data_IF_531331152441
#
_entry.id   IF_531331152441
#
_cell.length_a   1.000
_cell.length_b   1.000
_cell.length_c   1.000
_cell.angle_alpha   90.00
_cell.angle_beta   90.00
_cell.angle_gamma   90.00
#
_symmetry.space_group_name_H-M   'P 1'
#
loop_
_entity.id
_entity.type
_entity.pdbx_description
1 polymer ?
#
# COMPACT_ATOMS: atom_id res chain seq x y z
N UNK A 1 45.56 3.49 40.85
CA UNK A 1 45.21 2.36 40.31
C UNK A 1 44.12 2.70 39.60
N UNK A 2 44.07 2.44 38.45
CA UNK A 2 42.58 2.87 37.47
C UNK A 2 43.21 2.90 35.63
N UNK A 3 43.05 1.87 34.78
CA UNK A 3 43.96 1.68 33.90
C UNK A 3 43.21 2.99 32.73
N UNK A 4 43.80 3.38 31.79
CA UNK A 4 43.81 4.40 30.71
C UNK A 4 43.87 2.93 29.82
N UNK A 5 42.99 3.10 28.68
CA UNK A 5 42.34 2.17 27.68
C UNK A 5 42.59 2.87 26.31
N UNK A 6 43.87 2.71 25.52
CA UNK A 6 44.08 3.56 24.15
C UNK A 6 42.94 2.89 23.00
N UNK A 7 42.75 3.83 22.14
CA UNK A 7 42.01 3.44 20.90
C UNK A 7 42.31 2.35 19.86
N UNK A 8 41.69 1.54 19.74
CA UNK A 8 42.31 0.29 18.31
C UNK A 8 42.08 1.52 16.87
N UNK A 9 42.75 0.94 15.55
CA UNK A 9 42.44 1.64 14.59
C UNK A 9 41.32 1.33 13.14
N UNK A 10 40.60 2.17 12.86
CA UNK A 10 39.93 1.42 11.64
C UNK A 10 40.16 1.64 10.38
N UNK A 11 40.58 0.25 9.94
CA UNK A 11 40.41 0.26 8.73
C UNK A 11 39.41 0.46 7.68
N UNK A 12 39.90 1.17 6.65
CA UNK A 12 39.40 1.91 5.31
C UNK A 12 39.33 0.73 4.70
N UNK A 13 38.10 0.64 3.57
CA UNK A 13 38.70 -0.59 2.22
C UNK A 13 37.61 0.69 1.07
N UNK A 14 38.45 0.85 0.28
CA UNK A 14 38.06 1.27 -0.68
C UNK A 14 37.60 0.64 -1.62
N UNK A 15 36.48 1.81 -2.53
CA UNK A 15 35.83 1.48 -3.66
C UNK A 15 36.32 1.31 -5.09
N UNK A 16 35.90 0.37 -5.67
CA UNK A 16 36.58 0.03 -7.26
C UNK A 16 35.05 0.22 -7.80
N UNK A 17 35.33 0.56 -8.67
CA UNK A 17 34.21 1.23 -10.14
C UNK A 17 34.82 0.28 -11.10
N UNK A 18 33.94 -0.84 -12.04
CA UNK A 18 33.74 -1.38 -13.03
C UNK A 18 33.08 -1.27 -14.00
N UNK A 19 33.49 -0.47 -14.91
CA UNK A 19 32.53 -0.48 -16.19
C UNK A 19 32.81 -1.83 -17.29
N UNK A 20 31.93 -2.49 -17.86
CA UNK A 20 32.28 -3.23 -19.05
C UNK A 20 30.96 -2.82 -20.29
N UNK A 21 31.62 -2.37 -21.45
CA UNK A 21 30.92 -2.63 -22.89
C UNK A 21 30.24 -3.75 -23.43
N UNK A 22 28.97 -3.03 -24.09
CA UNK A 22 28.99 -3.35 -25.63
C UNK A 22 28.91 -4.56 -26.32
N UNK A 23 27.52 -5.13 -26.58
CA UNK A 23 26.97 -5.61 -28.00
C UNK A 23 25.81 -5.79 -27.87
N UNK A 24 24.88 -5.83 -28.58
CA UNK A 24 24.96 -5.13 -30.57
C UNK A 24 24.40 -6.68 -30.90
N UNK A 25 22.72 -6.77 -31.16
CA UNK A 25 22.11 -7.54 -32.13
C UNK A 25 20.79 -7.11 -32.72
N UNK A 26 20.52 -7.51 -33.89
CA UNK A 26 19.91 -6.91 -34.92
C UNK A 26 18.61 -7.27 -34.89
N UNK A 27 17.54 -6.39 -35.08
CA UNK A 27 15.99 -6.46 -35.78
C UNK A 27 15.90 -7.75 -37.03
N UNK A 28 15.48 -8.71 -37.00
CA UNK A 28 14.49 -9.30 -38.62
C UNK A 28 13.33 -9.81 -38.37
N UNK A 29 12.76 -8.77 -39.46
CA UNK A 29 10.95 -9.18 -39.68
C UNK A 29 11.64 -10.42 -40.89
N UNK A 30 10.62 -11.11 -41.07
CA UNK A 30 10.15 -12.26 -41.90
C UNK A 30 8.68 -12.52 -41.61
N UNK A 31 8.01 -12.31 -43.55
CA UNK A 31 6.85 -12.50 -43.98
C UNK A 31 6.84 -13.70 -44.22
N UNK A 32 5.26 -14.47 -44.47
CA UNK A 32 4.49 -15.43 -44.93
C UNK A 32 4.79 -16.38 -46.12
N UNK A 33 4.84 -17.17 -46.78
CA UNK A 33 3.20 -18.02 -46.78
C UNK A 33 2.93 -19.62 -46.48
N UNK A 34 1.53 -19.69 -46.70
CA UNK A 34 0.94 -20.14 -47.98
C UNK A 34 0.80 -22.05 -47.45
N UNK A 35 -0.45 -22.11 -47.00
CA UNK A 35 -1.54 -23.33 -46.97
C UNK A 35 -0.93 -24.77 -47.29
N UNK A 36 -1.16 -25.68 -45.86
CA UNK A 36 -2.12 -26.97 -46.14
C UNK A 36 -1.74 -27.99 -47.07
N UNK A 37 -1.41 -29.27 -46.43
CA UNK A 37 -2.81 -29.73 -46.19
C UNK A 37 -2.87 -31.05 -45.72
N UNK A 38 -3.96 -31.57 -45.37
CA UNK A 38 -4.86 -33.30 -44.54
C UNK A 38 -4.79 -33.78 -43.98
N UNK A 39 -5.93 -34.15 -43.04
CA UNK A 39 -6.63 -35.68 -42.85
C UNK A 39 -5.99 -36.45 -42.07
N UNK A 40 -6.60 -36.70 -40.43
CA UNK A 40 -6.86 -37.62 -40.04
C UNK A 40 -6.89 -37.29 -38.73
N UNK A 41 -8.19 -37.87 -37.49
CA UNK A 41 -9.25 -38.51 -37.77
C UNK A 41 -9.86 -38.95 -36.16
N UNK A 42 -10.87 -38.24 -35.89
CA UNK A 42 -11.31 -39.21 -34.50
C UNK A 42 -12.69 -37.82 -34.09
N UNK A 43 -13.92 -38.77 -35.11
CA UNK A 43 -14.95 -39.03 -34.33
C UNK A 43 -15.12 -38.89 -33.46
N UNK A 44 -16.48 -37.02 -33.41
CA UNK A 44 -17.36 -36.89 -32.06
C UNK A 44 -18.22 -37.12 -32.84
N UNK A 45 -18.96 -38.21 -31.44
CA UNK A 45 -20.23 -38.69 -31.87
C UNK A 45 -21.14 -37.78 -31.22
N UNK A 46 -22.08 -37.06 -32.04
CA UNK A 46 -22.51 -36.06 -31.87
C UNK A 46 -24.54 -36.81 -30.90
N UNK A 47 -24.18 -36.71 -29.95
CA UNK A 47 -25.53 -36.93 -28.97
C UNK A 47 -26.14 -35.74 -29.50
N UNK A 48 -27.62 -36.19 -30.60
CA UNK A 48 -28.62 -35.40 -30.54
C UNK A 48 -29.41 -35.62 -28.60
N UNK A 49 -29.25 -34.64 -27.65
CA UNK A 49 -29.87 -34.14 -26.82
C UNK A 49 -31.44 -34.35 -26.62
N UNK A 50 -32.22 -35.23 -26.59
CA UNK A 50 -33.70 -35.68 -26.57
C UNK A 50 -34.41 -33.84 -26.32
N UNK A 51 -35.52 -33.87 -27.30
CA UNK A 51 -36.61 -32.65 -27.09
C UNK A 51 -37.25 -32.60 -25.18
N UNK A 52 -36.55 -31.83 -24.80
CA UNK A 52 -36.95 -30.82 -23.95
C UNK A 52 -37.83 -29.57 -24.17
N UNK A 53 -39.22 -29.38 -23.83
CA UNK A 53 -40.12 -28.69 -24.72
C UNK A 53 -39.94 -27.00 -23.51
N UNK A 54 -38.88 -26.39 -24.30
CA UNK A 54 -38.37 -24.63 -23.52
C UNK A 54 -39.84 -24.07 -23.75
N UNK A 55 -40.58 -24.70 -22.64
CA UNK A 55 -41.65 -23.51 -22.57
C UNK A 55 -41.02 -22.21 -21.99
N UNK A 56 -40.71 -21.17 -22.93
CA UNK A 56 -40.46 -19.88 -22.98
C UNK A 56 -41.20 -18.97 -21.92
N UNK A 57 -40.71 -19.21 -20.41
CA UNK A 57 -41.58 -18.98 -19.61
C UNK A 57 -41.84 -17.68 -19.20
N UNK A 58 -41.10 -16.99 -19.68
CA UNK A 58 -40.72 -15.55 -19.83
C UNK A 58 -39.98 -15.79 -18.44
N UNK A 59 -39.79 -16.05 -17.16
CA UNK A 59 -38.83 -16.21 -15.88
C UNK A 59 -37.81 -15.89 -16.01
N UNK A 60 -36.93 -14.65 -15.52
CA UNK A 60 -35.73 -14.78 -16.17
C UNK A 60 -35.43 -14.98 -15.06
N UNK A 61 -35.06 -14.99 -13.81
CA UNK A 61 -34.65 -15.42 -12.36
C UNK A 61 -35.41 -16.56 -11.70
N UNK A 62 -34.40 -17.77 -11.22
CA UNK A 62 -35.52 -18.70 -10.58
C UNK A 62 -34.66 -19.06 -9.52
N UNK A 63 -34.99 -18.52 -8.32
CA UNK A 63 -34.21 -18.05 -6.97
C UNK A 63 -33.91 -19.56 -6.54
N UNK A 64 -34.91 -20.30 -6.27
CA UNK A 64 -34.65 -21.85 -5.49
C UNK A 64 -33.83 -22.95 -6.27
N UNK A 65 -34.11 -22.38 -8.08
CA UNK A 65 -33.79 -23.55 -9.02
C UNK A 65 -32.26 -23.65 -9.05
N UNK A 66 -31.65 -22.10 -9.32
CA UNK A 66 -30.39 -21.38 -9.32
C UNK A 66 -29.60 -21.43 -8.05
N UNK A 67 -30.22 -22.02 -6.54
CA UNK A 67 -29.74 -22.04 -5.33
C UNK A 67 -29.09 -23.65 -5.32
N UNK A 68 -29.75 -24.58 -6.24
CA UNK A 68 -29.75 -25.86 -5.98
C UNK A 68 -28.53 -26.13 -6.42
N UNK A 69 -27.44 -26.69 -5.53
CA UNK A 69 -25.72 -27.15 -5.93
C UNK A 69 -25.28 -25.76 -4.53
N UNK A 70 -25.45 -24.13 -4.78
CA UNK A 70 -24.75 -23.50 -3.63
C UNK A 70 -25.18 -23.25 -2.56
N UNK A 71 -26.41 -24.59 -1.76
CA UNK A 71 -26.46 -24.29 -0.10
C UNK A 71 -25.18 -25.69 0.26
N UNK A 72 -24.74 -26.49 -0.80
CA UNK A 72 -23.03 -27.20 -0.63
C UNK A 72 -22.32 -26.34 -0.50
N UNK A 73 -22.17 -25.24 -0.55
CA UNK A 73 -20.97 -23.92 -0.75
C UNK A 73 -20.86 -23.39 0.55
N UNK A 74 -21.74 -23.75 1.26
CA UNK A 74 -21.59 -22.96 2.78
C UNK A 74 -20.84 -23.90 3.17
N UNK A 75 -20.29 -23.37 4.19
CA UNK A 75 -18.63 -23.91 4.52
C UNK A 75 -19.28 -24.61 5.53
N UNK A 76 -18.77 -25.83 6.24
CA UNK A 76 -19.69 -26.72 7.48
C UNK A 76 -18.49 -26.49 8.64
N UNK A 77 -17.43 -26.32 8.13
CA UNK A 77 -15.82 -26.50 8.97
C UNK A 77 -16.20 -25.25 10.21
N UNK A 78 -16.11 -25.11 11.37
CA UNK A 78 -15.59 -23.82 12.19
C UNK A 78 -14.98 -22.88 11.41
N UNK A 79 -13.31 -23.18 10.77
CA UNK A 79 -12.40 -22.54 10.29
C UNK A 79 -12.62 -21.85 9.57
N UNK A 80 -13.86 -22.31 9.05
CA UNK A 80 -14.19 -21.49 7.40
C UNK A 80 -14.71 -20.37 7.51
N UNK A 81 -14.46 -18.75 6.60
CA UNK A 81 -15.34 -18.04 7.09
C UNK A 81 -16.29 -17.92 5.66
N UNK A 82 -17.84 -17.80 6.56
CA UNK A 82 -18.99 -18.05 5.93
C UNK A 82 -19.69 -16.58 5.11
N UNK A 83 -18.82 -15.74 4.78
CA UNK A 83 -18.80 -14.74 4.14
C UNK A 83 -18.20 -14.35 2.88
N UNK A 84 -16.55 -15.39 2.98
CA UNK A 84 -16.06 -15.17 1.84
C UNK A 84 -16.43 -15.68 0.46
N UNK A 85 -16.58 -14.74 -0.09
CA UNK A 85 -17.11 -14.91 -1.64
C UNK A 85 -16.62 -13.90 -2.37
N UNK A 86 -15.99 -14.60 -3.60
CA UNK A 86 -15.41 -13.82 -4.90
C UNK A 86 -14.31 -13.27 -4.37
N UNK A 87 -13.25 -13.85 -3.40
CA UNK A 87 -12.05 -12.94 -2.56
C UNK A 87 -11.24 -13.76 -2.41
N UNK A 88 -10.17 -13.75 -3.45
CA UNK A 88 -8.71 -14.70 -3.04
C UNK A 88 -8.02 -14.50 -2.91
N UNK A 89 -6.86 -15.25 -2.39
CA UNK A 89 -6.15 -15.28 -1.55
C UNK A 89 -5.04 -14.28 -1.98
N UNK A 90 -4.59 -13.89 -2.98
CA UNK A 90 -3.48 -12.92 -3.29
C UNK A 90 -4.21 -11.82 -3.16
N UNK A 91 -5.67 -11.38 -3.13
CA UNK A 91 -6.38 -10.25 -2.33
C UNK A 91 -6.07 -9.80 -0.79
N UNK A 92 -6.25 -11.34 -0.47
CA UNK A 92 -6.31 -11.10 1.12
C UNK A 92 -4.97 -10.93 1.34
N UNK A 93 -3.56 -11.61 0.80
CA UNK A 93 -2.42 -11.29 1.37
C UNK A 93 -1.96 -9.81 0.73
N UNK A 94 -2.79 -9.31 -0.29
CA UNK A 94 -2.09 -7.66 -0.81
C UNK A 94 -2.76 -6.31 0.69
N UNK A 95 -4.27 -7.31 1.02
CA UNK A 95 -4.37 -6.54 2.14
C UNK A 95 -3.83 -6.66 2.86
N UNK A 96 -3.03 -7.55 3.79
CA UNK A 96 -2.49 -7.78 5.10
C UNK A 96 -0.95 -7.17 4.58
N UNK A 97 -0.63 -7.16 3.09
CA UNK A 97 0.63 -6.16 3.24
C UNK A 97 0.55 -4.77 3.35
N UNK A 98 -1.08 -4.45 2.90
CA UNK A 98 -1.00 -2.77 3.05
C UNK A 98 -1.56 -2.54 4.30
N UNK A 99 -2.41 -3.86 5.73
CA UNK A 99 -2.36 -2.97 7.03
C UNK A 99 -1.13 -2.72 7.44
N UNK A 100 0.24 -3.34 7.45
CA UNK A 100 1.27 -3.15 7.55
C UNK A 100 2.07 -2.28 7.00
N UNK A 101 1.78 -1.52 5.84
CA UNK A 101 2.69 -0.38 5.02
C UNK A 101 1.82 0.93 5.93
N UNK A 102 0.58 0.97 6.65
CA UNK A 102 -0.26 1.72 7.25
C UNK A 102 0.25 1.59 9.03
N UNK A 103 0.44 0.54 9.66
CA UNK A 103 0.97 0.55 10.92
C UNK A 103 2.46 0.94 10.76
N UNK A 104 3.49 0.47 10.21
CA UNK A 104 4.92 1.31 10.18
C UNK A 104 4.60 3.12 9.71
N UNK A 105 3.94 3.30 8.87
CA UNK A 105 3.74 4.71 8.49
C UNK A 105 3.39 5.30 9.56
N UNK A 106 2.14 4.88 10.50
CA UNK A 106 1.62 5.78 11.81
C UNK A 106 2.95 5.21 13.07
N UNK A 107 3.83 4.55 13.23
CA UNK A 107 4.33 4.21 13.96
C UNK A 107 6.25 5.33 13.51
N UNK A 108 6.40 5.56 12.39
CA UNK A 108 7.39 6.67 12.29
C UNK A 108 7.18 7.59 12.36
N UNK A 109 5.59 8.19 12.11
CA UNK A 109 4.69 9.57 12.48
C UNK A 109 5.37 9.52 14.11
N UNK A 110 5.26 8.35 14.82
CA UNK A 110 4.88 8.36 16.57
C UNK A 110 6.78 8.68 16.65
N UNK A 111 7.48 8.01 16.05
CA UNK A 111 8.71 8.80 16.15
C UNK A 111 9.15 10.11 15.90
N UNK A 112 8.67 10.52 14.65
CA UNK A 112 8.47 12.67 14.64
C UNK A 112 8.07 12.73 15.71
N UNK A 113 6.54 12.65 16.05
CA UNK A 113 6.18 13.26 17.33
C UNK A 113 7.62 13.19 18.22
N UNK A 114 7.95 11.72 18.94
CA UNK A 114 8.44 11.82 20.00
C UNK A 114 9.78 12.55 20.14
N UNK A 115 10.45 12.65 18.76
CA UNK A 115 11.43 13.86 18.60
C UNK A 115 11.23 15.32 18.62
N UNK A 116 9.99 15.68 17.50
CA UNK A 116 9.57 16.60 17.93
C UNK A 116 9.28 17.75 19.26
N UNK A 117 8.56 16.68 20.11
CA UNK A 117 8.20 17.03 21.63
C UNK A 117 9.19 17.05 22.71
N UNK A 118 10.45 16.86 22.13
CA UNK A 118 11.88 17.16 23.48
C UNK A 118 12.07 18.46 23.72
N UNK A 119 12.67 18.52 24.63
CA UNK A 119 12.83 20.36 25.14
C UNK A 119 12.97 21.04 24.87
N UNK A 120 14.35 20.44 24.43
CA UNK A 120 15.13 21.18 23.12
C UNK A 120 15.22 20.91 21.74
N UNK A 121 13.83 20.48 21.48
CA UNK A 121 13.64 20.82 20.10
C UNK A 121 12.64 22.25 20.31
N UNK A 122 11.36 21.64 21.22
CA UNK A 122 9.80 22.44 21.29
C UNK A 122 9.73 23.33 20.59
N UNK A 123 9.42 22.02 19.47
CA UNK A 123 8.07 22.94 18.25
C UNK A 123 6.85 21.59 18.30
N UNK A 124 6.13 22.51 19.30
CA UNK A 124 5.00 21.38 19.44
C UNK A 124 3.82 21.82 18.49
N UNK A 125 3.40 22.43 17.41
CA UNK A 125 2.89 22.31 16.44
C UNK A 125 3.56 21.11 15.60
N UNK A 126 4.36 20.72 15.02
CA UNK A 126 5.32 19.72 14.84
C UNK A 126 4.98 18.50 15.42
N UNK A 127 5.17 18.25 16.49
CA UNK A 127 4.61 17.46 17.83
C UNK A 127 3.11 16.80 17.91
N UNK A 128 2.37 17.98 17.89
CA UNK A 128 0.54 17.81 17.28
C UNK A 128 0.83 17.07 16.24
N UNK A 129 0.96 17.84 15.56
CA UNK A 129 0.87 17.17 13.83
C UNK A 129 1.11 16.00 13.96
N UNK A 130 2.48 15.42 14.29
CA UNK A 130 2.89 14.02 13.80
C UNK A 130 2.36 12.96 14.74
N UNK A 131 1.56 13.15 15.62
CA UNK A 131 0.79 12.73 16.64
C UNK A 131 -0.32 12.20 16.12
N UNK A 132 -1.20 13.39 15.63
CA UNK A 132 -2.31 13.23 14.80
C UNK A 132 -2.36 12.22 13.61
N UNK A 133 -1.56 12.67 12.89
CA UNK A 133 -1.22 11.66 11.36
C UNK A 133 -0.50 10.40 12.39
N UNK A 134 0.00 10.11 13.35
CA UNK A 134 0.04 8.77 13.59
C UNK A 134 -1.22 8.12 14.11
N UNK A 135 -1.65 8.55 14.86
CA UNK A 135 -3.13 8.71 15.30
C UNK A 135 -3.95 7.99 13.95
N UNK A 136 -4.20 8.76 12.71
CA UNK A 136 -4.64 8.64 11.66
C UNK A 136 -4.08 7.51 10.75
N UNK A 137 -2.95 7.47 10.62
CA UNK A 137 -2.62 6.27 10.12
C UNK A 137 -3.06 4.83 10.67
N UNK A 138 -3.16 5.02 11.70
CA UNK A 138 -3.15 3.64 12.89
C UNK A 138 -4.81 3.48 12.30
N UNK A 139 -5.98 4.71 11.87
CA UNK A 139 -6.95 4.44 11.87
C UNK A 139 -6.99 4.16 10.46
N UNK A 140 -6.11 4.03 9.46
CA UNK A 140 -6.53 3.74 8.17
C UNK A 140 -5.87 1.59 8.21
N UNK A 141 -4.67 1.32 9.24
CA UNK A 141 -4.56 0.35 9.13
C UNK A 141 -6.19 -0.47 10.01
N UNK A 142 -6.68 -0.18 11.06
CA UNK A 142 -7.84 -0.16 11.26
C UNK A 142 -9.49 -0.40 10.26
N UNK A 143 -9.14 0.41 9.48
CA UNK A 143 -9.87 0.51 7.96
C UNK A 143 -9.99 -0.57 7.26
N UNK A 144 -8.84 -1.15 6.95
CA UNK A 144 -8.10 -2.04 5.76
C UNK A 144 -8.36 -3.45 7.12
N UNK A 145 -8.28 -3.37 8.28
CA UNK A 145 -8.21 -5.07 8.85
C UNK A 145 -9.86 -5.04 8.98
N UNK A 146 -10.76 -4.00 9.45
CA UNK A 146 -12.41 -4.19 9.38
C UNK A 146 -12.41 -4.70 8.14
N UNK A 147 -12.06 -4.10 7.04
CA UNK A 147 -12.35 -4.49 5.57
C UNK A 147 -12.45 -5.66 5.44
N UNK A 148 -11.00 -6.33 5.43
CA UNK A 148 -10.50 -7.58 5.69
C UNK A 148 -11.24 -8.84 6.06
N UNK A 149 -11.78 -8.97 7.54
CA UNK A 149 -12.85 -9.06 8.10
C UNK A 149 -13.95 -9.27 7.20
N UNK A 150 -14.79 -8.06 7.20
CA UNK A 150 -16.23 -7.87 6.46
C UNK A 150 -15.95 -9.01 4.97
N UNK A 151 -14.88 -8.98 4.27
CA UNK A 151 -14.54 -9.80 3.02
C UNK A 151 -14.53 -11.44 3.23
N UNK A 152 -14.29 -12.07 4.54
CA UNK A 152 -13.85 -13.22 5.06
C UNK A 152 -12.79 -13.65 4.82
N UNK A 153 -12.02 -12.20 4.88
CA UNK A 153 -10.64 -12.68 5.23
C UNK A 153 -9.76 -13.18 6.13
N UNK A 154 -8.71 -12.88 6.56
CA UNK A 154 -8.02 -13.13 7.71
C UNK A 154 -6.86 -12.48 7.75
N UNK A 155 -6.58 -11.29 8.91
CA UNK A 155 -5.84 -10.51 8.92
C UNK A 155 -4.60 -11.37 9.60
N UNK A 156 -3.66 -10.59 9.45
CA UNK A 156 -2.18 -11.28 9.36
C UNK A 156 -1.74 -9.80 9.93
N UNK A 157 -1.33 -9.71 10.97
CA UNK A 157 -0.34 -8.47 11.73
C UNK A 157 0.70 -9.29 11.45
N UNK A 158 1.75 -8.10 10.82
CA UNK A 158 3.58 -8.78 10.86
C UNK A 158 4.16 -7.44 11.49
N UNK A 159 5.52 -8.15 11.93
CA UNK A 159 6.02 -6.96 12.29
C UNK A 159 6.77 -5.61 12.07
N UNK A 160 6.59 -5.04 12.78
CA UNK A 160 7.01 -3.35 12.06
C UNK A 160 8.26 -3.17 12.61
N UNK A 161 9.31 -2.20 11.78
CA UNK A 161 10.40 -2.25 11.73
C UNK A 161 10.71 -1.44 12.89
N UNK A 162 12.37 -0.92 13.54
CA UNK A 162 12.29 -0.04 14.34
C UNK A 162 12.48 1.43 13.63
N UNK A 163 11.46 2.57 13.88
CA UNK A 163 12.04 3.92 12.76
C UNK A 163 13.27 4.92 13.17
N UNK A 164 13.73 5.43 12.19
CA UNK A 164 14.65 6.70 13.08
C UNK A 164 14.26 7.29 13.91
N UNK A 165 14.73 7.62 14.92
CA UNK A 165 14.77 8.30 16.15
C UNK A 165 15.35 9.83 15.98
N UNK A 166 16.06 10.38 15.34
CA UNK A 166 16.83 11.80 15.25
C UNK A 166 16.62 11.90 13.86
N UNK A 167 16.07 13.22 13.66
CA UNK A 167 15.86 14.14 12.48
C UNK A 167 16.80 15.72 12.59
N UNK A 168 17.70 16.07 13.10
CA UNK A 168 18.44 16.93 13.27
C UNK A 168 19.12 16.85 11.83
N UNK A 169 19.34 18.00 10.94
CA UNK A 169 20.01 18.00 9.62
C UNK A 169 20.79 19.25 9.53
N UNK A 170 22.06 19.55 9.90
CA UNK A 170 22.35 20.72 9.66
C UNK A 170 22.16 21.83 8.42
N UNK A 171 22.00 21.44 7.05
CA UNK A 171 21.30 21.84 5.84
C UNK A 171 19.54 22.64 6.00
N UNK A 172 18.98 21.42 5.95
CA UNK A 172 18.23 22.08 5.91
C UNK A 172 17.20 22.40 7.37
N UNK A 173 17.63 22.28 8.78
CA UNK A 173 17.13 22.09 9.68
C UNK A 173 15.91 21.01 10.10
N UNK A 174 15.59 21.00 10.98
CA UNK A 174 15.12 19.71 11.77
C UNK A 174 13.36 19.26 10.79
N UNK A 175 12.65 20.57 10.93
CA UNK A 175 11.52 21.60 10.44
C UNK A 175 11.22 20.83 8.70
N UNK A 176 11.89 21.24 8.46
CA UNK A 176 12.29 21.12 6.74
C UNK A 176 12.27 19.87 6.91
N UNK A 177 13.10 18.89 7.01
CA UNK A 177 14.13 17.89 6.57
C UNK A 177 12.68 17.00 7.37
N UNK A 178 11.76 17.24 8.54
CA UNK A 178 10.85 15.89 8.91
C UNK A 178 9.61 16.01 7.73
N UNK A 179 9.21 17.28 7.33
CA UNK A 179 8.28 17.71 6.25
C UNK A 179 8.80 17.13 4.66
N UNK A 180 9.85 16.60 4.83
CA UNK A 180 10.49 16.24 3.12
C UNK A 180 9.94 14.45 3.51
N UNK A 181 10.69 14.13 4.52
CA UNK A 181 10.53 12.94 4.92
C UNK A 181 8.95 12.61 4.79
N UNK A 182 7.83 13.02 5.41
CA UNK A 182 6.74 12.80 5.54
C UNK A 182 6.03 13.35 4.29
N UNK A 183 6.15 13.87 3.35
CA UNK A 183 6.44 13.95 2.12
C UNK A 183 6.22 12.73 0.97
N UNK A 184 7.68 12.46 1.53
CA UNK A 184 8.05 11.03 0.71
C UNK A 184 7.19 9.81 1.52
N UNK A 185 7.24 10.03 2.58
CA UNK A 185 6.41 8.67 2.91
C UNK A 185 5.15 8.46 2.98
N UNK A 186 3.96 9.87 2.30
CA UNK A 186 2.99 9.55 1.49
C UNK A 186 2.91 9.21 0.44
N UNK A 187 3.62 9.42 -0.61
CA UNK A 187 4.12 9.31 -2.13
C UNK A 187 4.69 7.45 -1.83
N UNK A 188 5.01 7.01 -0.95
CA UNK A 188 5.28 5.91 -0.93
C UNK A 188 3.96 4.79 -0.53
N UNK A 189 2.94 5.39 0.71
CA UNK A 189 2.05 5.42 0.52
C UNK A 189 1.09 5.05 -0.35
N UNK A 190 0.86 5.96 -1.15
CA UNK A 190 0.16 6.02 -2.45
C UNK A 190 0.79 5.01 -3.07
N UNK A 191 1.93 4.92 -3.96
CA UNK A 191 2.40 3.92 -4.60
C UNK A 191 2.09 2.72 -3.95
N UNK A 192 1.74 1.94 -2.61
CA UNK A 192 1.54 0.98 -2.38
C UNK A 192 0.26 0.99 -2.23
N UNK A 193 -0.65 1.64 -1.95
CA UNK A 193 -2.13 1.99 -2.35
C UNK A 193 -2.42 1.23 -4.08
N UNK A 194 -1.74 2.13 -5.07
CA UNK A 194 -1.80 1.90 -6.51
C UNK A 194 -1.59 0.30 -6.53
N UNK A 195 -0.30 -0.41 -6.29
CA UNK A 195 -0.16 -1.77 -6.09
C UNK A 195 -0.83 -2.90 -5.28
N UNK A 196 -2.11 -2.38 -4.53
CA UNK A 196 -2.79 -2.96 -3.98
C UNK A 196 -4.55 -2.93 -4.53
N UNK A 197 -4.40 -1.73 -5.47
CA UNK A 197 -5.84 -1.61 -6.63
C UNK A 197 -5.37 -2.51 -7.49
N UNK A 198 -3.96 -2.39 -8.14
CA UNK A 198 -3.63 -3.09 -9.40
C UNK A 198 -3.81 -4.50 -8.92
N UNK A 199 -3.50 -5.07 -8.22
CA UNK A 199 -4.00 -6.56 -7.34
C UNK A 199 -5.23 -7.20 -7.51
N UNK A 200 -6.11 -5.95 -7.02
CA UNK A 200 -8.04 -5.86 -7.11
C UNK A 200 -8.05 -6.07 -8.62
N UNK A 201 -7.85 -4.93 -9.10
CA UNK A 201 -8.00 -5.18 -10.76
C UNK A 201 -7.70 -6.36 -11.99
N UNK A 202 -6.59 -6.82 -11.24
CA UNK A 202 -6.04 -8.12 -11.73
C UNK A 202 -7.09 -9.28 -11.43
N UNK A 203 -7.39 -9.52 -10.27
CA UNK A 203 -7.88 -10.39 -9.69
C UNK A 203 -9.55 -10.32 -9.93
N UNK A 204 -9.67 -9.32 -10.59
CA UNK A 204 -11.28 -8.64 -11.03
C UNK A 204 -12.23 -8.90 -10.42
N UNK A 205 -11.62 -7.92 -8.48
CA UNK A 205 -12.78 -7.67 -7.61
C UNK A 205 -12.93 -6.53 -7.61
N UNK A 206 -14.12 -6.52 -8.09
CA UNK A 206 -14.40 -4.40 -8.49
C UNK A 206 -14.97 -4.03 -7.16
N UNK A 207 -15.32 -4.65 -6.33
CA UNK A 207 -15.77 -4.46 -4.80
C UNK A 207 -14.41 -3.67 -3.91
N UNK A 208 -13.34 -4.53 -3.94
CA UNK A 208 -11.90 -4.33 -3.81
C UNK A 208 -11.56 -3.04 -4.29
N UNK A 209 -11.35 -3.25 -5.74
CA UNK A 209 -11.42 -1.56 -6.03
C UNK A 209 -11.88 -0.69 -6.11
N UNK A 210 -12.83 -0.10 -5.85
CA UNK A 210 -13.85 0.64 -5.30
C UNK A 210 -13.31 1.07 -4.12
N UNK A 211 -13.42 -0.16 -2.91
CA UNK A 211 -12.95 0.18 -1.92
C UNK A 211 -11.48 1.12 -1.74
N UNK A 212 -10.83 0.62 -2.13
CA UNK A 212 -9.12 1.38 -2.10
C UNK A 212 -9.64 2.79 -2.76
N UNK A 213 -10.01 2.99 -3.92
CA UNK A 213 -10.46 4.20 -4.63
C UNK A 213 -11.49 4.88 -3.84
N UNK A 214 -12.72 4.93 -3.33
CA UNK A 214 -13.36 5.51 -2.03
C UNK A 214 -12.86 5.95 -0.69
N UNK A 215 -11.84 4.81 -0.39
CA UNK A 215 -11.78 5.11 1.43
C UNK A 215 -9.77 5.57 1.43
N UNK A 216 -8.96 5.78 0.30
CA UNK A 216 -8.01 5.72 0.36
C UNK A 216 -7.39 6.80 -0.62
N UNK A 217 -7.93 6.34 -1.75
CA UNK A 217 -6.90 7.14 -3.27
C UNK A 217 -7.18 8.58 -3.13
N UNK A 218 -8.63 8.95 -2.94
CA UNK A 218 -8.81 10.23 -2.89
C UNK A 218 -8.08 11.02 -1.50
N UNK A 219 -8.46 10.50 -0.63
CA UNK A 219 -7.68 10.78 0.69
C UNK A 219 -5.86 11.21 0.58
N UNK A 220 -5.61 10.30 0.25
CA UNK A 220 -3.54 10.10 0.16
C UNK A 220 -3.75 11.70 -1.10
N UNK A 221 -4.23 12.02 -2.07
CA UNK A 221 -3.94 12.95 -2.86
C UNK A 221 -4.17 14.37 -2.00
N UNK A 222 -4.92 14.18 -1.80
CA UNK A 222 -5.29 15.07 -0.31
C UNK A 222 -3.98 15.61 0.67
N UNK A 223 -3.57 14.31 1.56
CA UNK A 223 -2.86 14.13 2.33
C UNK A 223 -0.70 15.11 1.36
N UNK A 224 -0.98 14.01 -0.02
CA UNK A 224 0.47 14.51 -0.36
C UNK A 224 0.17 16.27 -0.91
N UNK A 225 -0.96 16.81 -1.20
CA UNK A 225 -0.95 18.03 -1.38
C UNK A 225 -0.55 18.71 -0.40
N UNK A 226 -1.40 18.59 0.85
CA UNK A 226 -0.97 19.43 2.18
C UNK A 226 0.15 19.52 2.43
N UNK A 227 0.94 18.03 2.45
CA UNK A 227 2.38 18.16 3.50
C UNK A 227 3.13 19.08 2.15
N UNK A 228 3.19 19.01 0.79
CA UNK A 228 3.64 19.53 -0.04
C UNK A 228 3.43 20.96 0.00
N UNK A 229 2.79 21.66 0.53
CA UNK A 229 2.20 23.06 0.63
C UNK A 229 3.15 23.44 1.85
N UNK A 230 3.22 22.34 3.02
CA UNK A 230 3.82 22.88 4.40
C UNK A 230 5.06 22.89 4.12
N UNK A 231 5.64 21.83 2.99
CA UNK A 231 7.30 21.87 2.47
C UNK A 231 7.54 23.20 2.05
N UNK A 232 6.66 23.94 1.18
CA UNK A 232 6.62 25.26 0.22
C UNK A 232 6.96 26.35 1.34
N UNK A 233 5.93 26.33 1.96
CA UNK A 233 6.15 27.13 3.06
C UNK A 233 7.56 27.33 4.16
N UNK A 234 7.65 26.16 4.63
CA UNK A 234 9.08 25.92 5.38
C UNK A 234 10.38 26.12 4.43
N UNK A 235 10.51 26.01 3.24
CA UNK A 235 11.28 26.93 1.87
C UNK A 235 11.35 27.96 1.95
N UNK A 236 9.74 28.67 2.26
CA UNK A 236 9.96 30.09 2.13
C UNK A 236 10.07 30.95 3.66
N UNK A 237 9.57 30.55 4.61
CA UNK A 237 10.35 31.16 5.81
C UNK A 237 12.07 31.05 6.25
N UNK A 238 12.18 29.83 6.19
CA UNK A 238 13.34 29.57 6.34
C UNK A 238 13.73 29.30 7.94
N UNK A 239 14.89 28.93 8.39
CA UNK A 239 15.44 28.11 9.75
C UNK A 239 14.86 29.59 10.72
N UNK A 240 14.83 29.23 11.81
CA UNK A 240 15.12 30.05 12.76
C UNK A 240 13.50 30.44 13.12
N UNK A 241 13.56 32.09 13.00
CA UNK A 241 12.11 32.68 13.55
C UNK A 241 10.94 32.21 12.46
N UNK A 242 11.28 31.60 11.29
CA UNK A 242 10.28 31.38 10.23
C UNK A 242 9.91 30.12 10.37
N UNK A 243 10.56 29.13 10.67
CA UNK A 243 10.24 27.72 11.61
C UNK A 243 9.30 28.28 12.51
N UNK A 244 10.08 29.06 13.47
CA UNK A 244 8.83 29.01 15.08
C UNK A 244 7.69 29.64 14.86
N UNK A 245 7.47 30.36 13.99
CA UNK A 245 6.37 31.25 13.16
C UNK A 245 5.63 29.90 12.90
N UNK A 246 5.96 29.62 11.97
CA UNK A 246 5.42 28.03 11.30
C UNK A 246 4.54 27.30 12.51
N UNK A 247 5.37 26.68 13.02
CA UNK A 247 5.09 26.07 13.99
C UNK A 247 3.89 26.34 15.44
N UNK A 248 3.98 27.94 15.41
CA UNK A 248 3.01 28.64 15.87
C UNK A 248 1.48 27.86 15.05
N UNK A 249 1.37 28.69 13.95
CA UNK A 249 0.20 28.54 12.96
C UNK A 249 0.08 26.37 13.10
N UNK A 250 1.19 25.92 12.50
CA UNK A 250 0.49 24.27 13.10
C UNK A 250 -0.27 24.29 14.43
N UNK A 251 0.24 24.54 15.14
CA UNK A 251 -0.17 24.27 16.69
C UNK A 251 -1.83 24.28 16.49
N UNK A 252 -2.13 26.06 16.04
CA UNK A 252 -3.60 26.41 16.08
C UNK A 252 -4.73 25.81 14.94
N UNK A 253 -3.55 25.19 14.14
CA UNK A 253 -4.95 24.52 13.03
C UNK A 253 -5.09 23.07 13.78
N UNK A 254 -6.67 23.28 13.19
CA UNK A 254 -7.37 22.41 13.79
C UNK A 254 -7.29 21.04 12.50
N UNK A 255 -7.29 19.52 13.80
CA UNK A 255 -7.59 18.51 12.81
C UNK A 255 -8.70 18.03 12.04
#
# INVERSE_FOLDING_TARGET
>A
MLPRVAPSPATAAAAAVGQLSGAGLTAGSVRLPGALPSAAGSAVCCRAAAKGKEVLSGVMFQPFEELKGELSLVPQGKDQSLARHKFVDECEAALNEQINVEYNASYAYHSLFAYFDRDNVALKGFAKFFKESSDEERGHAEKLMEYQNKRGGRVRLQSIVTPLTEFDHPEKGDALYAMELALALEKLVNEKLHNLHSVATRCNDPQLTDFVESEFLQEQVDAIKKISEYVSQLRRVGKGHGVWHFDQMLLEEAA
#
